data_IF_557853579457
#
_entry.id   IF_557853579457
#
_cell.length_a   1.000
_cell.length_b   1.000
_cell.length_c   1.000
_cell.angle_alpha   90.00
_cell.angle_beta   90.00
_cell.angle_gamma   90.00
#
_symmetry.space_group_name_H-M   'P 1'
#
loop_
_entity.id
_entity.type
_entity.pdbx_description
1 polymer ?
#
# COMPACT_ATOMS: atom_id res chain seq x y z
N UNK A 1 -19.62 -30.92 -5.91
CA UNK A 1 -19.33 -30.58 -4.55
C UNK A 1 -18.24 -30.57 -3.95
N UNK A 2 -17.15 -29.48 -3.94
CA UNK A 2 -15.61 -29.25 -3.17
C UNK A 2 -15.91 -28.42 -2.60
N UNK A 3 -14.33 -28.43 -1.59
CA UNK A 3 -15.17 -27.82 -0.46
C UNK A 3 -14.24 -26.46 0.09
N UNK A 4 -15.77 -25.99 0.87
CA UNK A 4 -15.01 -23.89 1.41
C UNK A 4 -13.69 -24.85 1.76
N UNK A 5 -12.65 -23.56 1.22
CA UNK A 5 -11.65 -22.87 2.16
C UNK A 5 -11.73 -21.72 2.92
N UNK A 6 -11.99 -21.73 4.59
CA UNK A 6 -12.00 -20.54 5.37
C UNK A 6 -11.56 -19.58 5.50
N UNK A 7 -10.26 -19.54 4.39
CA UNK A 7 -9.58 -17.79 4.66
C UNK A 7 -10.20 -17.05 3.55
N UNK A 8 -10.91 -17.71 2.86
CA UNK A 8 -11.53 -16.83 1.47
C UNK A 8 -13.16 -16.22 1.65
N UNK A 9 -13.60 -15.36 2.47
CA UNK A 9 -15.62 -14.90 1.91
C UNK A 9 -15.34 -14.57 0.72
N UNK A 10 -15.73 -15.10 0.01
CA UNK A 10 -16.68 -14.74 -1.25
C UNK A 10 -17.24 -14.11 -0.88
N UNK A 11 -16.83 -12.49 -1.66
CA UNK A 11 -17.61 -11.27 -1.43
C UNK A 11 -17.37 -10.53 -2.92
N UNK A 12 -17.75 -10.62 -4.37
CA UNK A 12 -17.87 -9.52 -5.21
C UNK A 12 -16.57 -9.38 -6.29
N UNK A 13 -16.68 -10.39 -6.79
CA UNK A 13 -15.30 -9.89 -7.70
C UNK A 13 -16.00 -9.15 -9.12
N UNK A 14 -15.96 -7.50 -9.02
CA UNK A 14 -15.97 -6.90 -10.27
C UNK A 14 -14.04 -6.55 -10.19
N UNK A 15 -13.56 -7.39 -11.58
CA UNK A 15 -12.12 -6.93 -11.42
C UNK A 15 -12.03 -5.72 -11.35
N UNK A 16 -11.55 -5.06 -10.43
CA UNK A 16 -10.89 -3.52 -10.53
C UNK A 16 -9.56 -3.65 -11.09
N UNK A 17 -9.94 -3.57 -12.17
CA UNK A 17 -8.83 -2.61 -12.94
C UNK A 17 -8.34 -1.64 -12.18
N UNK A 18 -6.70 -1.82 -12.40
CA UNK A 18 -5.99 -0.71 -12.08
C UNK A 18 -6.43 -0.07 -11.50
N UNK A 19 -6.02 0.67 -10.40
CA UNK A 19 -5.80 2.05 -9.92
C UNK A 19 -5.63 2.78 -10.89
N UNK A 20 -6.06 3.43 -11.54
CA UNK A 20 -6.38 4.27 -12.60
C UNK A 20 -5.07 4.66 -13.95
N UNK A 21 -3.82 4.53 -13.20
CA UNK A 21 -2.73 5.34 -13.47
C UNK A 21 -1.37 3.66 -12.76
N UNK A 22 -0.91 2.92 -14.26
CA UNK A 22 0.12 2.01 -13.20
C UNK A 22 1.09 3.24 -13.40
N UNK A 23 2.16 3.15 -12.02
CA UNK A 23 3.35 3.41 -12.15
C UNK A 23 4.49 3.21 -12.98
N UNK A 24 4.56 3.74 -13.98
CA UNK A 24 5.35 2.99 -15.18
C UNK A 24 6.62 3.70 -14.68
N UNK A 25 8.24 3.39 -14.88
CA UNK A 25 9.55 4.02 -14.27
C UNK A 25 10.03 4.77 -15.91
N UNK A 26 10.13 5.79 -16.12
CA UNK A 26 10.63 6.44 -17.79
C UNK A 26 11.96 7.09 -17.64
N UNK A 27 12.57 6.97 -18.35
CA UNK A 27 14.10 7.42 -18.54
C UNK A 27 13.79 8.58 -19.92
N UNK A 28 14.28 9.74 -19.83
CA UNK A 28 14.67 11.05 -21.21
C UNK A 28 15.89 11.36 -21.68
N UNK A 29 16.44 11.45 -22.07
CA UNK A 29 17.87 13.14 -22.42
C UNK A 29 16.96 14.48 -21.77
N UNK A 30 17.98 14.94 -21.16
CA UNK A 30 17.88 15.96 -21.25
C UNK A 30 18.42 17.46 -21.25
N UNK A 31 17.96 18.64 -21.70
CA UNK A 31 19.40 19.60 -22.10
C UNK A 31 19.52 20.14 -21.35
N UNK A 32 18.76 20.27 -20.57
CA UNK A 32 19.17 21.24 -19.22
C UNK A 32 18.56 20.51 -17.98
N UNK A 33 18.14 21.27 -16.72
CA UNK A 33 17.89 20.36 -15.50
C UNK A 33 16.22 20.63 -15.79
N UNK A 34 15.94 21.42 -16.47
CA UNK A 34 14.42 21.26 -16.53
C UNK A 34 13.75 21.07 -17.89
N UNK A 35 14.27 21.00 -18.93
CA UNK A 35 14.19 20.45 -19.99
C UNK A 35 14.45 18.57 -20.66
N UNK A 36 13.43 18.31 -21.12
CA UNK A 36 13.66 16.80 -21.68
C UNK A 36 13.91 17.09 -23.51
N UNK A 37 14.56 16.99 -23.85
CA UNK A 37 15.49 16.80 -25.05
C UNK A 37 15.54 15.63 -26.10
N UNK A 38 14.40 14.85 -25.72
CA UNK A 38 14.30 13.55 -26.51
C UNK A 38 13.05 12.64 -26.03
N UNK A 39 12.49 11.23 -26.65
CA UNK A 39 11.42 10.68 -26.01
C UNK A 39 12.19 10.00 -24.95
N UNK A 40 10.96 9.65 -23.98
CA UNK A 40 11.05 9.04 -23.25
C UNK A 40 10.95 7.61 -23.09
N UNK A 41 11.69 7.01 -22.70
CA UNK A 41 12.55 5.14 -22.92
C UNK A 41 11.41 4.83 -21.65
N UNK A 42 10.57 3.34 -21.89
CA UNK A 42 10.20 2.91 -20.54
C UNK A 42 11.26 2.11 -20.04
N UNK A 43 11.58 2.19 -18.63
CA UNK A 43 12.33 1.47 -17.77
C UNK A 43 12.00 0.25 -17.02
N UNK A 44 10.33 0.57 -16.88
CA UNK A 44 9.65 -0.92 -16.23
C UNK A 44 8.31 0.07 -15.97
N UNK A 45 7.38 -1.27 -16.37
CA UNK A 45 5.80 -1.37 -15.98
C UNK A 45 6.26 -1.98 -14.57
N UNK A 46 4.85 -1.97 -13.71
CA UNK A 46 4.20 -2.55 -13.04
C UNK A 46 3.42 -3.93 -13.49
N UNK A 47 4.15 -5.42 -13.21
CA UNK A 47 3.39 -6.26 -13.93
C UNK A 47 2.70 -6.78 -12.92
N UNK A 48 2.20 -6.38 -11.73
CA UNK A 48 1.26 -6.78 -10.59
C UNK A 48 0.41 -5.82 -9.57
N UNK A 49 -0.09 -6.34 -8.92
CA UNK A 49 -1.01 -5.66 -7.87
C UNK A 49 0.15 -4.23 -7.26
N UNK A 50 -0.37 -3.34 -6.57
CA UNK A 50 0.50 -2.76 -5.61
C UNK A 50 0.16 -3.66 -4.07
N UNK A 51 1.55 -3.91 -3.84
CA UNK A 51 1.59 -5.03 -2.21
C UNK A 51 0.74 -4.36 -0.83
N UNK A 52 0.61 -2.99 -1.43
CA UNK A 52 0.09 -2.31 -0.07
C UNK A 52 -0.97 -1.33 -0.96
N UNK A 53 -1.87 -0.68 -0.27
CA UNK A 53 -3.12 -0.28 -1.50
C UNK A 53 -4.23 0.42 -0.50
N UNK A 54 -4.61 1.98 -0.99
CA UNK A 54 -6.31 2.28 -0.76
C UNK A 54 -7.40 1.18 -0.26
N UNK A 55 -7.97 1.59 0.89
CA UNK A 55 -8.65 0.62 1.46
C UNK A 55 -10.20 1.31 1.46
N UNK A 56 -10.94 1.35 0.40
CA UNK A 56 -12.18 2.51 0.22
C UNK A 56 -13.50 1.74 1.24
N UNK A 57 -13.66 0.74 1.70
CA UNK A 57 -14.45 0.07 2.68
C UNK A 57 -13.96 0.87 4.26
N UNK A 58 -13.12 0.83 4.29
CA UNK A 58 -12.30 1.62 5.51
C UNK A 58 -11.73 2.90 5.64
N UNK A 59 -12.89 3.64 4.28
CA UNK A 59 -11.85 4.86 3.96
C UNK A 59 -10.48 5.34 4.14
N UNK A 60 -9.88 4.75 3.43
CA UNK A 60 -8.25 4.75 3.60
C UNK A 60 -7.84 5.11 2.30
N UNK A 61 -7.29 6.29 1.88
CA UNK A 61 -7.28 7.08 0.58
C UNK A 61 -5.45 7.06 0.42
N UNK A 62 -4.54 7.39 -0.36
CA UNK A 62 -3.53 7.70 -0.71
C UNK A 62 -2.61 6.90 0.24
N UNK A 63 -2.47 5.53 0.62
CA UNK A 63 -1.57 4.72 1.58
C UNK A 63 -0.05 5.29 0.50
N UNK A 64 0.90 5.52 1.50
CA UNK A 64 2.46 5.71 0.55
C UNK A 64 3.14 6.03 1.33
N UNK A 65 4.56 6.31 1.10
CA UNK A 65 5.79 7.06 1.82
C UNK A 65 6.00 6.49 3.31
N UNK A 66 6.23 5.14 3.16
CA UNK A 66 6.23 3.88 4.40
C UNK A 66 7.87 3.84 4.65
N UNK A 67 7.77 3.09 6.09
CA UNK A 67 9.05 2.83 6.80
C UNK A 67 8.61 1.44 7.70
N UNK A 68 9.29 1.23 7.83
CA UNK A 68 9.22 -0.52 8.76
C UNK A 68 10.38 -0.40 9.86
N UNK A 69 9.64 -0.66 11.29
CA UNK A 69 10.44 -0.85 12.13
C UNK A 69 9.91 -2.27 13.00
N UNK A 70 10.08 -2.46 14.11
CA UNK A 70 9.74 -3.78 14.98
C UNK A 70 8.79 -2.75 16.45
N UNK A 71 7.88 -3.97 17.09
CA UNK A 71 7.07 -3.73 18.25
C UNK A 71 8.27 -3.18 18.97
N UNK A 72 8.03 -2.55 20.14
CA UNK A 72 9.07 -2.46 21.46
C UNK A 72 10.04 -3.15 21.88
N UNK A 73 9.34 -4.19 21.95
CA UNK A 73 9.61 -5.38 22.59
C UNK A 73 10.33 -6.49 21.46
N UNK A 74 10.74 -6.02 20.24
CA UNK A 74 11.16 -6.42 19.08
C UNK A 74 10.66 -7.85 18.27
N UNK A 75 9.81 -8.24 19.12
CA UNK A 75 8.77 -9.09 18.64
C UNK A 75 8.14 -9.44 17.16
N UNK A 76 7.40 -7.92 16.72
CA UNK A 76 6.40 -8.14 15.41
C UNK A 76 7.20 -7.18 14.71
N UNK A 77 7.01 -7.10 13.36
CA UNK A 77 7.54 -6.26 12.43
C UNK A 77 6.29 -5.61 11.57
N UNK A 78 5.85 -3.65 11.56
CA UNK A 78 5.51 -2.78 11.85
C UNK A 78 5.73 -2.33 10.09
N UNK A 79 4.64 -1.86 9.60
CA UNK A 79 4.31 -0.68 8.56
C UNK A 79 4.33 0.66 9.32
N UNK A 80 4.51 1.60 9.08
CA UNK A 80 4.31 2.79 9.76
C UNK A 80 4.18 3.58 7.82
N UNK A 81 3.28 4.58 8.01
CA UNK A 81 3.20 5.11 6.64
C UNK A 81 1.69 6.33 6.60
N UNK A 82 1.50 6.71 6.07
CA UNK A 82 0.96 8.11 5.67
C UNK A 82 -0.62 7.51 4.84
N UNK A 83 -1.98 7.54 4.88
CA UNK A 83 -2.42 7.72 4.69
C UNK A 83 -4.64 8.99 4.80
N UNK A 84 -4.89 9.16 4.16
CA UNK A 84 -6.27 10.29 4.14
C UNK A 84 -7.27 9.12 4.62
N UNK A 85 -8.19 9.99 5.51
CA UNK A 85 -9.88 9.53 5.29
C UNK A 85 -10.56 9.87 4.42
N UNK A 86 -10.45 10.46 3.31
CA UNK A 86 -11.02 11.00 2.07
C UNK A 86 -10.13 11.32 0.66
N UNK A 87 -10.99 11.10 -0.27
CA UNK A 87 -9.71 11.12 -1.05
C UNK A 87 -9.70 12.38 -2.05
N UNK A 88 -10.19 13.36 -1.45
CA UNK A 88 -10.35 15.02 -2.02
C UNK A 88 -9.41 15.52 -0.64
N UNK A 89 -8.56 15.28 0.30
CA UNK A 89 -8.63 16.59 1.79
C UNK A 89 -6.62 16.60 1.27
N UNK A 90 -5.96 16.12 0.42
CA UNK A 90 -4.62 15.87 -0.25
C UNK A 90 -3.62 15.99 1.20
N UNK A 91 -2.67 17.10 0.59
CA UNK A 91 -1.35 16.92 1.84
C UNK A 91 -1.77 17.34 3.18
N UNK A 92 -2.82 17.96 3.92
CA UNK A 92 -3.40 18.34 4.94
C UNK A 92 -3.73 16.93 5.66
N UNK A 93 -4.58 16.46 4.75
CA UNK A 93 -5.47 15.15 5.18
C UNK A 93 -4.58 14.18 5.57
N UNK A 94 -3.99 13.86 5.41
CA UNK A 94 -2.79 12.75 5.83
C UNK A 94 -2.09 12.71 7.05
N UNK A 95 -2.40 11.22 7.76
CA UNK A 95 -2.30 10.93 9.41
C UNK A 95 -1.28 9.79 9.31
N UNK A 96 -0.23 9.14 10.38
CA UNK A 96 0.34 8.76 10.45
C UNK A 96 -0.26 7.14 11.08
N UNK A 97 0.29 6.35 10.17
CA UNK A 97 -0.52 5.19 10.57
C UNK A 97 0.54 4.13 10.67
N UNK A 98 0.36 2.69 11.66
CA UNK A 98 1.25 1.95 12.11
C UNK A 98 0.44 1.02 12.08
N UNK A 99 0.65 -0.74 11.18
CA UNK A 99 0.20 -1.49 11.39
C UNK A 99 0.96 -3.08 11.28
N UNK A 100 0.60 -4.08 11.76
CA UNK A 100 1.83 -5.10 12.25
C UNK A 100 1.16 -5.97 10.82
N UNK A 101 2.81 -5.80 10.35
CA UNK A 101 2.39 -7.39 9.14
C UNK A 101 3.21 -9.06 9.46
N UNK A 102 2.74 -9.65 8.47
CA UNK A 102 3.55 -10.85 8.44
C UNK A 102 4.03 -11.41 7.57
N UNK A 103 4.83 -12.48 7.23
CA UNK A 103 5.49 -12.99 6.11
C UNK A 103 4.75 -14.07 5.31
N UNK A 104 4.91 -14.54 4.49
CA UNK A 104 4.31 -15.25 3.66
C UNK A 104 4.70 -16.64 3.77
N UNK A 105 4.60 -18.02 3.18
CA UNK A 105 5.28 -19.33 3.27
C UNK A 105 6.40 -18.83 2.09
N UNK A 106 6.27 -17.94 0.93
CA UNK A 106 7.92 -17.56 0.22
C UNK A 106 8.66 -16.71 0.60
N UNK A 107 8.43 -16.00 1.91
CA UNK A 107 9.19 -15.46 2.66
C UNK A 107 8.86 -14.05 2.13
N UNK A 108 8.21 -13.63 1.00
CA UNK A 108 7.35 -12.28 0.99
C UNK A 108 6.92 -11.52 2.05
N UNK A 109 6.76 -10.01 2.29
CA UNK A 109 5.86 -9.63 3.33
C UNK A 109 4.34 -9.79 3.14
N UNK A 110 4.10 -9.84 4.37
CA UNK A 110 2.12 -10.39 4.06
C UNK A 110 1.49 -9.05 4.61
N UNK A 111 1.61 -7.78 4.15
CA UNK A 111 0.49 -6.89 4.76
C UNK A 111 -0.41 -6.88 4.45
N UNK A 112 -1.37 -6.01 5.75
CA UNK A 112 -2.34 -5.99 5.99
C UNK A 112 -3.64 -4.98 5.09
N UNK A 113 -4.68 -5.41 5.35
CA UNK A 113 -5.22 -4.55 4.53
C UNK A 113 -5.58 -2.58 5.14
N UNK A 114 -4.87 -1.92 5.07
CA UNK A 114 -4.98 -0.53 5.65
C UNK A 114 -6.13 -0.75 6.44
N UNK A 115 -6.22 -0.26 7.53
CA UNK A 115 -7.36 -0.25 8.58
C UNK A 115 -7.73 1.07 8.51
N UNK A 116 -8.87 1.60 8.64
CA UNK A 116 -9.83 2.78 9.01
C UNK A 116 -9.40 3.58 10.42
N UNK A 117 -9.14 4.43 10.20
CA UNK A 117 -8.99 5.67 11.11
C UNK A 117 -9.38 5.29 12.95
N UNK A 118 -10.64 5.22 12.54
CA UNK A 118 -11.67 4.78 13.76
C UNK A 118 -11.50 3.30 14.27
N UNK A 119 -10.94 2.35 13.57
CA UNK A 119 -10.23 1.17 13.62
C UNK A 119 -9.50 0.92 15.23
N UNK A 120 -9.97 0.05 16.05
CA UNK A 120 -8.89 0.07 17.16
C UNK A 120 -7.95 -1.23 17.07
N UNK A 121 -7.38 -0.49 16.94
CA UNK A 121 -5.59 -1.87 16.89
C UNK A 121 -4.92 -2.89 17.60
N UNK A 122 -4.78 -3.61 17.91
CA UNK A 122 -3.69 -4.03 19.06
C UNK A 122 -2.73 -3.31 19.32
N UNK A 123 -2.19 -2.62 20.40
CA UNK A 123 -0.98 -2.09 20.89
C UNK A 123 0.21 -3.03 20.45
N UNK A 124 1.07 -2.58 19.92
CA UNK A 124 2.42 -2.90 20.30
C UNK A 124 3.03 -3.61 21.19
N UNK A 125 3.17 -4.67 20.93
CA UNK A 125 3.83 -5.10 22.43
C UNK A 125 4.88 -4.45 23.14
N UNK A 126 4.97 -4.49 24.61
CA UNK A 126 6.30 -3.51 25.21
C UNK A 126 5.86 -1.99 24.76
N UNK A 127 4.90 -1.86 24.99
CA UNK A 127 3.96 -0.05 25.43
C UNK A 127 3.38 -0.44 26.84
#
# INVERSE_FOLDING_TARGET
PKANDPNNPVGGNSPMVNAGFPQNLYIAPMSDPMTLSGPRVLLREPTGRAVFWRNDEQGVYGTGHASFTVSPDGSEPWIVYHAMERPDVGWEGRTARAERFGWNPDGSPAFPRPSGFWVDLQTPPGQ
#
